data_IF_185023535001
#
_entry.id   IF_185023535001
#
_cell.length_a   1.000
_cell.length_b   1.000
_cell.length_c   1.000
_cell.angle_alpha   90.00
_cell.angle_beta   90.00
_cell.angle_gamma   90.00
#
_symmetry.space_group_name_H-M   'P 1'
#
loop_
_entity.id
_entity.type
_entity.pdbx_description
1 polymer ?
#
# COMPACT_ATOMS: atom_id res chain seq x y z
N UNK A 1 -20.86 23.26 -4.80
CA UNK A 1 -19.83 22.47 -4.93
C UNK A 1 -18.84 23.25 -4.23
N UNK A 2 -18.40 23.09 -3.03
CA UNK A 2 -17.63 23.34 -1.83
C UNK A 2 -16.36 22.96 -2.60
N UNK A 3 -15.71 23.74 -2.67
CA UNK A 3 -14.29 23.36 -3.39
C UNK A 3 -13.22 22.77 -1.72
N UNK A 4 -13.17 21.22 -1.85
CA UNK A 4 -12.78 20.45 -0.37
C UNK A 4 -11.31 20.63 -0.84
N UNK A 5 -10.76 21.66 0.35
CA UNK A 5 -9.33 21.82 0.18
C UNK A 5 -8.55 20.34 0.32
N UNK A 6 -8.24 19.52 -0.46
CA UNK A 6 -6.97 18.84 -0.44
C UNK A 6 -5.79 19.31 0.90
N UNK A 7 -5.77 18.57 0.86
CA UNK A 7 -4.39 18.83 2.26
C UNK A 7 -2.93 17.90 1.65
N UNK A 8 -1.77 18.76 1.62
CA UNK A 8 -0.68 18.31 1.71
C UNK A 8 -0.77 16.96 2.33
N UNK A 9 0.10 15.49 1.73
CA UNK A 9 0.47 14.54 2.02
C UNK A 9 1.25 13.66 1.43
N UNK A 10 2.26 13.19 2.02
CA UNK A 10 3.54 12.26 1.83
C UNK A 10 3.29 11.20 1.89
N UNK A 11 3.25 10.23 0.82
CA UNK A 11 3.02 8.38 0.48
C UNK A 11 4.25 8.05 0.47
N UNK A 12 5.00 6.51 1.17
CA UNK A 12 5.84 5.90 0.57
C UNK A 12 5.01 4.28 0.39
N UNK A 13 5.73 3.71 -0.60
CA UNK A 13 5.88 2.41 -0.90
C UNK A 13 6.92 1.59 -1.11
N UNK A 14 7.24 0.69 -0.27
CA UNK A 14 8.46 0.14 -0.42
C UNK A 14 8.24 -1.34 -0.23
N UNK A 15 6.78 -2.08 -0.63
CA UNK A 15 6.34 -3.42 -0.80
C UNK A 15 7.55 -3.87 -2.01
N UNK A 16 7.93 -3.28 -2.86
CA UNK A 16 9.24 -3.77 -3.82
C UNK A 16 10.81 -3.37 -3.49
N UNK A 17 11.51 -3.91 -4.36
CA UNK A 17 12.72 -2.96 -4.26
C UNK A 17 13.21 -1.73 -4.64
N UNK A 18 11.60 -1.43 -5.97
CA UNK A 18 11.77 -0.11 -6.15
C UNK A 18 10.46 0.81 -5.26
N UNK A 19 10.74 1.34 -4.63
CA UNK A 19 10.28 2.63 -3.92
C UNK A 19 9.66 3.50 -4.39
N UNK A 20 8.16 4.03 -4.37
CA UNK A 20 7.42 4.92 -4.85
C UNK A 20 7.21 5.37 -3.79
N UNK A 21 7.03 7.07 -4.29
CA UNK A 21 6.03 7.87 -3.73
C UNK A 21 5.67 8.73 -3.86
N UNK A 22 4.97 9.44 -3.85
CA UNK A 22 3.78 10.72 -3.57
C UNK A 22 3.50 11.55 -2.86
N UNK A 23 3.43 12.75 -3.10
CA UNK A 23 3.40 13.99 -2.90
C UNK A 23 2.77 14.51 -3.38
N UNK A 24 1.43 15.39 -2.39
CA UNK A 24 0.35 16.45 -2.61
C UNK A 24 0.54 17.91 -2.17
N UNK A 25 0.12 18.70 -3.28
CA UNK A 25 -0.32 19.99 -2.58
C UNK A 25 -1.86 20.42 -3.38
N UNK A 26 -2.89 20.40 -2.49
CA UNK A 26 -3.99 20.86 -2.99
C UNK A 26 -4.43 20.13 -4.41
N UNK A 27 -4.83 20.68 -5.13
CA UNK A 27 -5.50 19.61 -6.95
C UNK A 27 -4.39 18.81 -6.83
N UNK A 28 -3.23 18.91 -6.96
CA UNK A 28 -2.08 18.15 -7.85
C UNK A 28 -1.89 17.46 -6.67
N UNK A 29 -1.09 16.33 -7.44
CA UNK A 29 -0.23 15.42 -6.98
C UNK A 29 1.33 15.31 -8.13
N UNK A 30 2.45 14.37 -7.20
CA UNK A 30 3.36 13.77 -8.14
C UNK A 30 3.82 12.58 -7.35
N UNK A 31 4.20 11.98 -8.08
CA UNK A 31 4.59 10.35 -8.10
C UNK A 31 6.10 9.95 -9.00
N UNK A 32 6.29 9.37 -7.89
CA UNK A 32 8.26 9.45 -8.02
C UNK A 32 8.35 7.59 -7.69
N UNK A 33 9.64 7.18 -8.70
CA UNK A 33 9.97 5.61 -8.38
C UNK A 33 11.86 5.72 -7.85
N UNK A 34 12.29 4.77 -6.60
CA UNK A 34 13.57 5.07 -6.80
C UNK A 34 14.00 3.22 -6.28
N UNK A 35 15.48 3.22 -7.81
CA UNK A 35 16.14 2.02 -7.29
C UNK A 35 16.87 1.99 -5.97
N UNK A 36 16.52 1.77 -4.88
CA UNK A 36 17.31 1.35 -3.70
C UNK A 36 18.46 0.89 -3.52
N UNK A 37 18.53 -0.05 -4.42
CA UNK A 37 19.70 -1.42 -4.18
C UNK A 37 19.59 -2.05 -2.76
N UNK A 38 18.56 -2.26 -2.16
CA UNK A 38 18.53 -2.54 -0.75
C UNK A 38 19.44 -1.69 0.07
N UNK A 39 19.36 -0.58 0.11
CA UNK A 39 19.56 0.33 0.96
C UNK A 39 18.87 1.66 1.33
N UNK A 40 17.55 1.40 1.60
CA UNK A 40 15.89 2.04 1.69
C UNK A 40 16.13 2.89 3.12
N UNK A 41 17.22 2.15 3.62
CA UNK A 41 17.52 3.07 5.14
C UNK A 41 17.95 4.26 5.20
N UNK A 42 19.41 4.15 4.33
CA UNK A 42 20.15 5.36 4.22
C UNK A 42 19.68 6.15 3.02
N UNK A 43 18.68 5.97 2.34
CA UNK A 43 18.09 6.78 1.20
C UNK A 43 16.94 7.14 1.90
N UNK A 44 15.93 6.54 2.74
CA UNK A 44 15.34 7.23 2.98
C UNK A 44 14.76 8.99 2.97
N UNK A 45 15.42 9.59 3.81
CA UNK A 45 15.45 10.97 5.07
C UNK A 45 15.62 11.58 3.24
N UNK A 46 16.38 11.47 2.00
CA UNK A 46 16.49 11.44 0.90
C UNK A 46 15.73 12.01 0.08
N UNK A 47 14.80 10.57 -0.28
CA UNK A 47 13.49 10.48 -0.91
C UNK A 47 12.46 11.54 -0.38
N UNK A 48 12.52 11.30 0.89
CA UNK A 48 11.32 12.44 1.30
C UNK A 48 11.63 13.80 1.64
N UNK A 49 12.96 14.18 1.58
CA UNK A 49 13.48 15.66 1.09
C UNK A 49 12.74 16.39 -0.43
N UNK A 50 13.88 15.11 -1.12
CA UNK A 50 13.20 15.26 -2.33
C UNK A 50 11.70 15.18 -2.80
N UNK A 51 10.97 14.59 -2.70
CA UNK A 51 9.25 14.90 -2.55
C UNK A 51 9.16 15.94 -2.26
N UNK A 52 9.32 16.53 -0.95
CA UNK A 52 8.59 17.69 -0.36
C UNK A 52 8.97 19.25 -1.30
N UNK A 53 10.25 18.60 -1.81
CA UNK A 53 11.07 19.52 -3.19
C UNK A 53 10.06 20.18 -4.17
N UNK A 54 9.57 19.40 -4.30
CA UNK A 54 8.45 19.46 -5.66
C UNK A 54 7.83 20.22 -5.50
N UNK A 55 7.13 20.48 -4.35
CA UNK A 55 6.23 21.45 -4.45
C UNK A 55 6.34 22.73 -3.66
N UNK A 56 8.09 22.90 -2.63
CA UNK A 56 8.62 23.70 -2.16
C UNK A 56 8.08 23.71 -0.19
N UNK A 57 7.63 22.27 0.01
CA UNK A 57 7.28 22.00 1.32
C UNK A 57 8.00 21.90 2.22
N UNK A 58 7.90 22.31 3.11
CA UNK A 58 8.20 22.17 4.81
C UNK A 58 7.60 20.77 5.14
N UNK A 59 8.39 20.07 5.91
CA UNK A 59 7.89 18.92 6.55
C UNK A 59 6.61 18.93 7.87
N UNK A 60 6.80 20.35 8.04
CA UNK A 60 5.91 20.58 8.92
C UNK A 60 3.95 20.83 8.26
N UNK A 61 4.00 21.11 6.97
CA UNK A 61 3.19 21.62 6.04
C UNK A 61 2.39 20.06 6.00
N UNK A 62 3.38 18.69 5.92
CA UNK A 62 2.54 17.68 5.12
C UNK A 62 1.36 17.81 6.63
N UNK A 63 0.06 17.79 6.17
CA UNK A 63 -0.75 17.25 6.67
C UNK A 63 -1.35 16.00 7.38
N UNK A 64 -0.89 15.08 6.39
CA UNK A 64 -0.78 13.73 7.00
C UNK A 64 0.12 12.72 5.92
N UNK A 65 0.45 11.77 6.91
CA UNK A 65 1.15 10.71 6.46
C UNK A 65 0.67 9.39 5.62
N UNK A 66 0.92 8.14 4.97
CA UNK A 66 0.67 7.65 4.27
C UNK A 66 1.72 6.73 3.36
N UNK A 67 1.21 5.04 3.86
CA UNK A 67 2.53 4.28 3.88
C UNK A 67 1.61 2.69 3.06
N UNK A 68 2.07 2.22 2.37
CA UNK A 68 1.92 1.12 2.09
C UNK A 68 2.38 -0.02 3.16
N UNK A 69 1.66 -0.93 3.24
CA UNK A 69 1.36 -1.84 4.38
C UNK A 69 1.43 -3.38 3.75
N UNK A 70 1.35 -3.36 2.34
CA UNK A 70 2.16 -4.43 1.87
C UNK A 70 0.68 -4.96 0.65
N UNK A 71 0.23 -6.36 1.10
CA UNK A 71 2.02 -7.46 1.31
C UNK A 71 3.17 -7.37 0.16
N UNK A 72 4.20 -7.42 0.60
CA UNK A 72 5.59 -7.39 0.01
C UNK A 72 6.85 -7.66 1.03
N UNK A 73 7.89 -6.91 0.60
CA UNK A 73 8.95 -6.96 1.24
C UNK A 73 9.14 -6.59 2.28
N UNK A 74 9.12 -7.10 3.56
CA UNK A 74 9.72 -7.39 4.74
C UNK A 74 10.13 -6.26 5.10
N UNK A 75 11.53 -6.32 4.75
CA UNK A 75 12.35 -5.73 5.26
C UNK A 75 12.01 -3.64 4.94
N UNK A 76 12.03 -4.01 3.42
CA UNK A 76 11.18 -2.29 2.64
C UNK A 76 9.64 -1.85 3.65
N UNK A 77 9.17 -2.68 4.00
CA UNK A 77 7.77 -2.26 4.77
C UNK A 77 7.75 -1.96 6.33
N UNK A 78 8.56 -2.80 6.96
CA UNK A 78 8.65 -2.45 8.36
C UNK A 78 10.05 -0.96 8.30
N UNK A 79 10.83 -0.92 7.34
CA UNK A 79 11.86 0.45 7.91
C UNK A 79 10.58 1.91 6.90
N UNK A 80 9.83 1.71 6.38
CA UNK A 80 9.25 2.71 5.88
C UNK A 80 7.53 3.23 6.63
N UNK A 81 7.06 2.26 7.52
CA UNK A 81 6.52 2.12 8.09
C UNK A 81 6.84 2.82 9.98
N UNK A 82 7.82 2.08 10.05
CA UNK A 82 8.89 2.83 11.33
C UNK A 82 8.80 3.73 11.34
N UNK A 83 9.80 4.91 9.62
CA UNK A 83 10.24 5.76 9.68
C UNK A 83 8.72 7.02 10.01
N UNK A 84 7.71 6.89 8.66
CA UNK A 84 6.60 7.47 8.91
C UNK A 84 5.95 7.66 10.45
N UNK A 85 5.69 6.17 10.81
CA UNK A 85 5.03 6.38 12.04
C UNK A 85 6.01 7.47 13.28
N UNK A 86 7.07 7.28 13.30
CA UNK A 86 7.94 8.24 13.82
C UNK A 86 7.83 9.61 13.83
N UNK A 87 7.81 10.12 12.25
CA UNK A 87 7.11 11.74 11.79
C UNK A 87 5.80 11.89 12.00
N UNK A 88 4.67 10.74 12.23
CA UNK A 88 3.42 11.02 12.13
C UNK A 88 3.30 11.29 13.74
N UNK A 89 3.80 10.23 14.48
CA UNK A 89 3.91 10.93 16.18
C UNK A 89 4.15 12.32 16.52
N UNK A 90 5.84 12.44 16.29
CA UNK A 90 6.43 13.98 16.66
C UNK A 90 5.95 14.76 16.11
N UNK A 91 5.16 14.87 14.94
CA UNK A 91 4.57 15.88 14.17
C UNK A 91 3.11 16.05 14.23
N UNK A 92 2.34 14.81 15.36
CA UNK A 92 0.89 15.10 15.52
C UNK A 92 0.11 14.74 14.62
N UNK A 93 0.54 14.15 13.38
CA UNK A 93 -0.22 14.23 11.95
C UNK A 93 -0.46 12.61 11.95
N UNK A 94 -1.95 12.52 11.31
CA UNK A 94 -2.67 11.59 10.62
C UNK A 94 -1.08 10.23 9.99
N UNK A 95 -1.31 9.07 9.87
CA UNK A 95 -0.75 8.07 9.03
C UNK A 95 -1.80 6.93 9.15
N UNK A 96 -1.44 6.80 7.53
CA UNK A 96 -3.00 5.78 6.78
C UNK A 96 -1.93 4.96 6.21
N UNK A 97 -2.18 3.77 6.70
CA UNK A 97 -2.09 2.29 5.61
C UNK A 97 -3.29 1.99 4.70
N UNK A 98 -2.21 1.78 3.71
CA UNK A 98 -2.92 1.46 2.52
C UNK A 98 -2.26 -0.12 1.81
N UNK A 99 -2.95 -1.26 2.01
CA UNK A 99 -2.64 -2.13 1.35
C UNK A 99 -2.59 -2.39 0.07
N UNK A 100 -1.85 -3.09 -0.95
CA UNK A 100 -2.02 -3.30 -2.34
C UNK A 100 -2.98 -3.81 -3.20
N UNK A 101 -3.75 -4.20 -2.20
CA UNK A 101 -5.46 -5.02 -2.89
C UNK A 101 -6.44 -3.88 -2.92
N UNK A 102 -6.30 -3.46 -1.83
CA UNK A 102 -6.79 -1.75 -1.72
C UNK A 102 -6.94 -0.95 -2.83
N UNK A 103 -5.49 -0.76 -3.14
CA UNK A 103 -4.89 0.24 -4.21
C UNK A 103 -5.48 0.02 -5.67
N UNK A 104 -4.97 -1.41 -5.91
CA UNK A 104 -5.14 -2.15 -6.93
C UNK A 104 -7.04 -2.53 -7.20
N UNK A 105 -7.89 -2.78 -6.35
CA UNK A 105 -8.97 -2.54 -6.32
C UNK A 105 -9.86 -1.27 -6.89
N UNK A 106 -9.13 0.19 -6.24
CA UNK A 106 -9.48 1.00 -6.28
C UNK A 106 -9.29 1.56 -7.85
N UNK A 107 -7.74 1.15 -8.71
CA UNK A 107 -7.03 1.15 -9.65
C UNK A 107 -8.64 0.87 -10.87
N UNK A 108 -8.69 -0.39 -10.58
CA UNK A 108 -9.35 -1.01 -11.52
C UNK A 108 -11.18 -0.63 -11.21
N UNK A 109 -11.56 0.17 -10.44
CA UNK A 109 -12.85 0.64 -10.08
C UNK A 109 -13.01 2.06 -10.83
N UNK A 110 -11.74 2.70 -10.89
CA UNK A 110 -11.50 3.60 -11.65
C UNK A 110 -11.80 3.34 -13.21
N UNK A 111 -11.14 2.39 -13.71
CA UNK A 111 -10.72 1.87 -14.92
C UNK A 111 -12.32 1.20 -15.51
N UNK A 112 -13.23 1.48 -14.85
CA UNK A 112 -14.86 0.56 -15.07
C UNK A 112 -14.84 -0.80 -14.59
N UNK A 113 -14.02 -1.29 -14.05
CA UNK A 113 -14.17 -2.97 -13.84
C UNK A 113 -15.31 -3.16 -12.74
N UNK A 114 -15.64 -4.44 -13.09
CA UNK A 114 -17.27 -3.95 -12.30
C UNK A 114 -17.10 -5.23 -12.25
N UNK A 115 -18.13 -6.01 -10.85
CA UNK A 115 -18.58 -7.80 -11.23
C UNK A 115 -17.30 -8.20 -10.32
N UNK A 116 -17.85 -9.54 -10.19
CA UNK A 116 -16.80 -10.95 -9.52
C UNK A 116 -15.38 -10.43 -10.31
N UNK A 117 -14.21 -10.19 -9.80
CA UNK A 117 -12.94 -10.10 -9.64
C UNK A 117 -12.07 -10.82 -8.69
N UNK A 118 -11.15 -11.26 -9.49
CA UNK A 118 -9.37 -11.97 -8.65
C UNK A 118 -8.30 -11.22 -8.58
N UNK A 119 -7.38 -10.93 -7.51
CA UNK A 119 -6.56 -9.70 -7.49
C UNK A 119 -5.93 -11.03 -6.87
N UNK A 120 -4.36 -11.14 -8.05
CA UNK A 120 -3.19 -12.12 -7.52
C UNK A 120 -2.30 -11.49 -7.52
N UNK A 121 -1.25 -11.85 -6.52
CA UNK A 121 -0.02 -10.93 -6.07
C UNK A 121 1.21 -11.99 -5.88
N UNK A 122 2.32 -12.53 -6.94
CA UNK A 122 3.46 -13.17 -6.54
C UNK A 122 3.81 -13.24 -5.87
N UNK A 123 4.50 -14.22 -5.04
CA UNK A 123 5.36 -13.99 -3.76
C UNK A 123 7.04 -14.32 -4.33
N UNK A 124 7.91 -14.13 -3.73
CA UNK A 124 9.35 -14.69 -4.10
C UNK A 124 9.72 -16.51 -3.82
N UNK A 125 8.29 -17.49 -3.48
CA UNK A 125 8.48 -18.73 -3.44
C UNK A 125 7.51 -19.45 -4.19
N UNK A 126 7.57 -18.86 -5.48
CA UNK A 126 6.60 -19.29 -6.15
C UNK A 126 5.07 -19.67 -5.65
N UNK A 127 4.85 -19.44 -4.59
CA UNK A 127 2.94 -19.28 -3.97
C UNK A 127 3.06 -17.68 -4.56
N UNK A 128 1.64 -17.28 -4.45
CA UNK A 128 0.85 -16.71 -5.03
C UNK A 128 -0.47 -15.78 -3.25
N UNK A 129 -0.72 -14.37 -3.23
CA UNK A 129 -1.32 -13.77 -2.81
C UNK A 129 -2.70 -13.69 -3.54
N UNK A 130 -3.86 -14.17 -3.08
CA UNK A 130 -4.99 -13.89 -3.94
C UNK A 130 -6.62 -13.62 -2.94
N UNK A 131 -6.83 -12.21 -3.33
CA UNK A 131 -8.45 -11.71 -3.17
C UNK A 131 -9.29 -12.15 -4.00
N UNK A 132 -10.45 -12.37 -3.71
CA UNK A 132 -11.60 -12.00 -4.52
C UNK A 132 -12.67 -11.27 -3.91
N UNK A 133 -13.27 -10.41 -4.97
CA UNK A 133 -13.96 -9.59 -4.53
C UNK A 133 -15.17 -9.25 -5.32
N UNK A 134 -15.87 -8.43 -4.75
CA UNK A 134 -16.84 -7.23 -6.14
C UNK A 134 -16.38 -6.19 -6.34
N UNK A 135 -16.27 -5.30 -7.33
CA UNK A 135 -16.06 -4.14 -7.59
C UNK A 135 -17.41 -3.99 -8.16
N UNK A 136 -17.47 -2.33 -7.43
CA UNK A 136 -16.87 -1.32 -7.19
C UNK A 136 -17.17 -2.11 -5.77
N UNK A 137 -15.97 -1.66 -5.25
CA UNK A 137 -16.06 -1.63 -3.44
C UNK A 137 -16.46 -0.36 -2.96
N UNK A 138 -17.55 -0.59 -1.62
CA UNK A 138 -18.12 0.77 -1.47
C UNK A 138 -17.29 1.41 -0.45
N UNK A 139 -16.72 0.47 0.46
CA UNK A 139 -15.55 1.09 1.64
C UNK A 139 -14.38 0.33 1.39
N UNK A 140 -13.20 1.11 1.22
CA UNK A 140 -11.80 0.37 1.02
C UNK A 140 -11.28 -0.59 2.42
N UNK A 141 -11.82 0.27 3.31
CA UNK A 141 -11.94 -1.22 4.38
C UNK A 141 -12.20 -2.54 4.23
N UNK A 142 -13.19 -2.66 3.73
CA UNK A 142 -13.73 -3.99 3.48
C UNK A 142 -13.46 -4.76 1.84
N UNK A 143 -12.42 -4.29 1.76
CA UNK A 143 -11.43 -5.12 0.63
C UNK A 143 -11.03 -6.33 1.46
N UNK A 144 -11.59 -7.66 1.03
CA UNK A 144 -10.88 -8.91 1.90
C UNK A 144 -9.34 -8.76 1.82
N UNK A 145 -9.11 -9.26 3.10
CA UNK A 145 -7.63 -9.86 3.24
C UNK A 145 -7.49 -10.66 2.22
N UNK A 146 -6.50 -10.74 1.76
CA UNK A 146 -5.58 -11.86 0.71
C UNK A 146 -5.33 -12.85 1.16
N UNK A 147 -5.34 -14.12 0.86
CA UNK A 147 -4.81 -15.48 1.16
C UNK A 147 -3.57 -16.14 0.33
N UNK A 148 -2.77 -16.28 0.85
CA UNK A 148 -1.95 -17.23 0.42
C UNK A 148 -2.00 -18.64 -0.14
N UNK A 149 -1.74 -18.74 -1.32
CA UNK A 149 -2.41 -20.34 -2.02
C UNK A 149 -0.81 -20.71 -2.25
N UNK A 150 -0.11 -21.86 -2.45
CA UNK A 150 0.64 -22.70 -2.82
C UNK A 150 0.81 -22.64 -4.67
N UNK A 151 -0.51 -22.87 -4.91
CA UNK A 151 -0.23 -23.21 -6.16
C UNK A 151 -1.34 -21.94 -6.77
N UNK A 152 -1.54 -21.07 -7.98
CA UNK A 152 -2.38 -20.91 -8.76
C UNK A 152 -2.79 -21.45 -9.85
N UNK A 153 -3.82 -22.29 -9.66
CA UNK A 153 -4.69 -22.55 -10.81
C UNK A 153 -5.71 -21.41 -11.48
N UNK A 154 -5.39 -21.29 -12.85
CA UNK A 154 -6.36 -20.29 -13.09
C UNK A 154 -7.70 -20.59 -12.72
N UNK A 155 -8.20 -19.32 -12.52
CA UNK A 155 -9.50 -19.75 -11.53
C UNK A 155 -10.23 -19.65 -12.79
N UNK A 156 -12.09 -20.25 -12.37
CA UNK A 156 -13.05 -20.54 -12.81
C UNK A 156 -13.62 -19.35 -12.91
N UNK A 157 -13.20 -18.00 -12.36
CA UNK A 157 -13.83 -16.70 -12.45
C UNK A 157 -13.94 -15.69 -13.72
N UNK A 158 -13.75 -15.40 -14.64
CA UNK A 158 -13.52 -14.92 -15.57
C UNK A 158 -13.11 -13.36 -15.72
N UNK A 159 -12.45 -12.75 -14.71
CA UNK A 159 -12.09 -11.51 -14.48
C UNK A 159 -10.94 -11.84 -13.59
N UNK A 160 -9.32 -11.72 -13.87
CA UNK A 160 -8.25 -11.91 -13.25
C UNK A 160 -7.36 -11.22 -13.74
N UNK A 161 -6.71 -10.38 -12.52
CA UNK A 161 -5.67 -9.42 -12.54
C UNK A 161 -4.57 -9.64 -11.88
N UNK A 162 -3.41 -9.37 -12.04
CA UNK A 162 -2.06 -9.57 -11.93
C UNK A 162 -1.51 -8.09 -11.05
N UNK A 163 -1.40 -8.09 -9.49
CA UNK A 163 -1.09 -6.89 -9.33
C UNK A 163 0.27 -6.39 -9.66
N UNK A 164 1.00 -5.46 -10.35
CA UNK A 164 2.45 -5.44 -10.56
C UNK A 164 2.53 -6.57 -11.82
N UNK A 165 2.29 -7.15 -11.90
CA UNK A 165 2.77 -8.31 -12.99
C UNK A 165 1.54 -8.75 -14.11
N UNK A 166 2.15 -9.28 -15.28
CA UNK A 166 1.12 -9.79 -16.50
C UNK A 166 1.54 -11.27 -16.65
N UNK A 167 1.08 -11.37 -17.81
CA UNK A 167 1.37 -13.05 -18.28
C UNK A 167 0.59 -13.15 -19.39
N UNK A 168 0.64 -14.13 -20.36
CA UNK A 168 0.03 -13.86 -21.43
C UNK A 168 -1.83 -14.46 -21.25
N UNK A 169 -2.10 -15.09 -20.25
CA UNK A 169 -3.15 -14.97 -19.63
C UNK A 169 -4.11 -14.27 -18.45
N UNK A 170 -2.96 -13.63 -17.80
CA UNK A 170 -3.38 -12.33 -16.91
C UNK A 170 -2.71 -11.02 -17.19
N UNK A 171 -3.70 -10.46 -17.95
CA UNK A 171 -3.64 -8.94 -17.31
C UNK A 171 -3.30 -8.31 -16.28
N UNK A 172 -2.54 -7.65 -16.67
CA UNK A 172 -1.64 -6.59 -14.77
C UNK A 172 -2.34 -5.36 -14.95
N UNK A 173 -2.63 -5.21 -13.79
CA UNK A 173 -3.03 -4.13 -12.91
C UNK A 173 -1.46 -3.29 -12.04
N UNK A 174 -1.49 -2.13 -12.43
CA UNK A 174 -0.41 -1.24 -11.64
C UNK A 174 -0.99 -0.34 -10.83
N UNK A 175 -0.89 -0.29 -9.53
CA UNK A 175 -1.96 0.80 -8.57
C UNK A 175 -1.57 1.72 -9.05
N UNK A 176 -2.64 2.68 -9.68
CA UNK A 176 -2.18 4.25 -10.25
C UNK A 176 -2.05 5.30 -9.36
N UNK A 177 -1.96 6.59 -9.38
CA UNK A 177 -1.38 7.23 -8.62
C UNK A 177 -3.14 8.47 -8.11
N UNK A 178 -3.58 8.28 -8.92
CA UNK A 178 -5.19 8.38 -8.92
C UNK A 178 -5.46 7.97 -7.94
N UNK A 179 -5.69 6.44 -7.91
CA UNK A 179 -6.58 5.68 -7.32
C UNK A 179 -5.94 5.84 -5.17
N UNK A 180 -4.60 6.66 -5.14
CA UNK A 180 -3.50 6.79 -3.95
C UNK A 180 -4.24 7.87 -3.88
N UNK A 181 -4.03 8.66 -4.39
CA UNK A 181 -4.90 10.33 -3.83
C UNK A 181 -6.27 10.22 -3.80
N UNK A 182 -7.34 9.32 -4.05
CA UNK A 182 -8.39 8.97 -3.88
C UNK A 182 -8.67 8.40 -2.60
N UNK A 183 -7.18 7.27 -2.01
CA UNK A 183 -7.56 6.90 -1.12
C UNK A 183 -6.96 7.60 0.25
N UNK A 184 -6.14 8.01 -0.35
CA UNK A 184 -5.26 9.26 0.79
C UNK A 184 -6.37 10.27 0.85
N UNK A 185 -7.49 10.68 0.51
CA UNK A 185 -8.56 11.67 1.02
C UNK A 185 -9.54 11.30 2.13
N UNK A 186 -9.40 10.06 1.77
CA UNK A 186 -10.71 9.52 2.64
C UNK A 186 -10.37 10.09 4.40
N UNK A 187 -11.21 9.38 4.87
CA UNK A 187 -11.47 10.33 6.88
C UNK A 187 -10.59 8.82 6.68
N UNK A 188 -9.46 9.75 8.03
CA UNK A 188 -9.19 8.34 9.11
C UNK A 188 -9.16 9.12 10.32
N UNK A 189 -9.24 8.19 11.07
CA UNK A 189 -8.97 8.24 12.79
C UNK A 189 -7.58 8.73 13.03
N UNK A 190 -7.48 10.17 13.69
CA UNK A 190 -6.24 10.59 14.50
C UNK A 190 -6.11 10.15 15.70
N UNK A 191 -4.61 9.86 16.18
CA UNK A 191 -4.29 10.23 17.28
C UNK A 191 -3.36 8.93 17.62
N UNK A 192 -2.39 8.96 18.89
CA UNK A 192 -1.38 7.79 19.12
C UNK A 192 -1.58 6.66 18.63
N UNK A 193 -2.92 6.01 19.08
CA UNK A 193 -3.29 4.58 19.13
C UNK A 193 -3.39 4.16 17.89
N UNK A 194 -4.24 5.34 16.83
CA UNK A 194 -4.16 5.01 15.79
C UNK A 194 -2.97 4.71 14.85
N UNK A 195 -2.14 5.61 15.11
CA UNK A 195 -0.55 5.21 14.35
C UNK A 195 -0.09 4.31 14.59
N UNK A 196 -0.20 3.47 15.76
CA UNK A 196 0.11 2.34 16.54
C UNK A 196 -0.82 1.15 15.68
N UNK A 197 -1.24 1.31 15.08
CA UNK A 197 -2.16 0.32 14.15
C UNK A 197 -1.79 0.09 12.82
N UNK A 198 -1.18 1.36 12.37
CA UNK A 198 -0.28 0.62 10.75
C UNK A 198 0.98 0.05 11.17
N UNK A 199 0.56 -1.11 10.36
CA UNK A 199 1.62 -2.70 10.78
C UNK A 199 1.35 -3.52 9.37
N UNK A 200 3.06 -3.98 9.28
CA UNK A 200 2.54 -4.04 7.74
C UNK A 200 1.28 -5.50 7.60
N UNK A 201 0.91 -6.04 6.68
CA UNK A 201 -0.13 -6.62 6.31
C UNK A 201 0.40 -8.12 5.87
N UNK A 202 0.77 -8.97 7.20
CA UNK A 202 1.44 -10.10 7.34
C UNK A 202 0.10 -10.78 6.72
N UNK A 203 0.02 -11.63 5.30
CA UNK A 203 -0.51 -12.57 5.19
C UNK A 203 0.25 -14.07 5.74
N UNK A 204 1.53 -14.01 5.76
CA UNK A 204 2.11 -15.40 6.55
C UNK A 204 2.45 -14.88 7.93
N UNK A 205 2.13 -16.12 8.87
CA UNK A 205 2.68 -15.90 9.83
C UNK A 205 3.91 -15.87 11.07
N UNK A 206 4.52 -15.39 10.91
CA UNK A 206 6.00 -15.09 11.62
C UNK A 206 6.62 -16.20 11.52
N UNK A 207 7.99 -16.58 11.18
CA UNK A 207 8.72 -17.65 11.74
C UNK A 207 8.70 -17.67 12.92
N UNK A 208 8.37 -16.79 13.77
CA UNK A 208 8.07 -17.06 15.36
C UNK A 208 6.59 -17.47 15.48
N UNK A 209 5.46 -17.04 15.38
CA UNK A 209 4.25 -17.57 15.42
C UNK A 209 4.57 -19.47 14.72
N UNK A 210 5.01 -19.33 13.50
CA UNK A 210 5.09 -21.19 13.09
C UNK A 210 5.52 -21.63 14.01
N UNK A 211 7.12 -21.14 14.82
CA UNK A 211 7.53 -21.91 15.71
C UNK A 211 6.65 -22.11 17.16
N UNK A 212 5.77 -20.97 17.21
CA UNK A 212 5.01 -21.07 18.89
C UNK A 212 3.81 -22.29 18.50
N UNK A 213 3.17 -21.92 17.65
CA UNK A 213 1.92 -23.02 16.90
C UNK A 213 2.62 -24.46 16.69
N UNK A 214 4.13 -24.99 16.51
CA UNK A 214 4.82 -26.16 16.47
C UNK A 214 5.05 -26.65 18.49
N UNK A 215 4.75 -25.83 19.18
CA UNK A 215 5.24 -26.21 20.34
C UNK A 215 4.21 -26.80 21.08
N UNK A 216 2.66 -25.45 20.79
CA UNK A 216 1.52 -25.98 21.41
C UNK A 216 0.73 -27.10 21.04
N UNK A 217 1.40 -27.93 19.71
CA UNK A 217 0.44 -29.32 19.09
C UNK A 217 1.40 -30.20 19.73
N UNK A 218 2.48 -29.92 20.38
CA UNK A 218 3.23 -31.07 21.21
C UNK A 218 2.19 -31.48 22.77
#
# INVERSE_FOLDING_TARGET
MGDVRKFPYLFLDSSETCIRGQISQGASFFSRSWETHHRLDAMIISICNEMLKVFDLDLLEVNRFGVCIGPGSFTGLRTSIAFLRALAQVLEKPLRGIDLFSWASQTLSDAGVSGQVQLVLPTYRGQFFIAEMNLPISDYLEVPKPVLVPSFDFPKIQQVYGIRFETSKIPGIFPSPEALDFLMEKPIKDGFQEILKVAPLYVLPTQAEINLSKVETK
#
